data_IF_590335206966
#
_entry.id   IF_590335206966
#
_cell.length_a   1.000
_cell.length_b   1.000
_cell.length_c   1.000
_cell.angle_alpha   90.00
_cell.angle_beta   90.00
_cell.angle_gamma   90.00
#
_symmetry.space_group_name_H-M   'P 1'
#
loop_
_entity.id
_entity.type
_entity.pdbx_description
1 polymer ?
#
# COMPACT_ATOMS: atom_id res chain seq x y z
N UNK A 1 20.02 3.67 30.38
CA UNK A 1 19.06 4.51 31.37
C UNK A 1 18.66 5.35 31.11
N UNK A 2 19.52 6.30 29.95
CA UNK A 2 18.94 7.70 29.74
C UNK A 2 18.55 7.88 28.09
N UNK A 3 18.19 6.47 27.57
CA UNK A 3 17.85 6.30 26.42
C UNK A 3 15.73 6.41 26.68
N UNK A 4 15.70 5.55 27.45
CA UNK A 4 14.18 4.95 27.43
C UNK A 4 13.36 6.58 27.83
N UNK A 5 14.34 7.15 29.01
CA UNK A 5 13.24 8.27 29.74
C UNK A 5 12.95 9.50 28.16
N UNK A 6 14.05 9.23 27.56
CA UNK A 6 14.31 10.20 26.08
C UNK A 6 13.32 9.83 25.25
N UNK A 7 12.77 8.42 25.22
CA UNK A 7 11.96 8.28 24.29
C UNK A 7 9.66 8.20 24.70
N UNK A 8 10.43 7.99 25.82
CA UNK A 8 8.88 8.18 26.81
C UNK A 8 8.50 10.09 26.48
N UNK A 9 9.77 10.84 27.22
CA UNK A 9 9.41 12.42 26.72
C UNK A 9 9.35 12.70 25.55
N UNK A 10 9.85 12.35 24.35
CA UNK A 10 9.74 12.54 23.23
C UNK A 10 8.38 12.04 22.95
N UNK A 11 7.78 11.04 23.18
CA UNK A 11 6.85 10.34 22.93
C UNK A 11 5.23 11.56 23.52
N UNK A 12 5.69 11.55 24.37
CA UNK A 12 4.27 12.97 25.64
C UNK A 12 4.54 13.93 25.04
N UNK A 13 5.77 14.39 24.84
CA UNK A 13 5.93 15.96 23.99
C UNK A 13 5.48 16.06 22.31
N UNK A 14 5.09 14.74 21.39
CA UNK A 14 5.18 14.27 20.39
C UNK A 14 3.29 14.26 20.68
N UNK A 15 2.78 13.63 21.01
CA UNK A 15 1.33 13.34 21.67
C UNK A 15 0.87 14.73 21.93
N UNK A 16 1.65 15.33 22.21
CA UNK A 16 0.99 17.39 22.78
C UNK A 16 1.19 17.99 21.61
N UNK A 17 2.01 17.82 20.66
CA UNK A 17 2.22 18.99 19.55
C UNK A 17 3.20 20.13 20.15
N UNK A 18 3.69 19.89 21.67
CA UNK A 18 4.40 20.82 21.93
C UNK A 18 6.25 20.96 21.64
N UNK A 19 6.21 20.35 20.86
CA UNK A 19 7.78 20.16 20.38
C UNK A 19 7.78 21.25 19.20
N UNK A 20 8.75 22.59 19.53
CA UNK A 20 8.51 23.71 18.65
C UNK A 20 9.93 23.41 17.21
N UNK A 21 9.89 22.28 17.39
CA UNK A 21 10.90 21.72 16.16
C UNK A 21 10.48 20.62 15.38
N UNK A 22 10.19 21.39 14.05
CA UNK A 22 10.03 20.25 13.07
C UNK A 22 11.05 19.45 12.70
N UNK A 23 10.68 18.05 13.03
CA UNK A 23 11.89 16.88 12.42
C UNK A 23 12.25 16.58 10.87
N UNK A 24 13.49 16.49 9.72
CA UNK A 24 13.76 16.87 8.60
C UNK A 24 12.60 15.55 8.66
N UNK A 25 12.82 15.56 6.79
CA UNK A 25 12.16 14.23 6.25
C UNK A 25 12.99 14.23 4.89
N UNK A 26 13.73 13.07 4.48
CA UNK A 26 14.07 12.80 3.10
C UNK A 26 13.07 12.27 2.43
N UNK A 27 12.56 12.70 1.54
CA UNK A 27 11.54 12.31 0.68
C UNK A 27 11.73 11.06 -0.48
N UNK A 28 11.07 10.07 -0.64
CA UNK A 28 11.72 9.42 -2.25
C UNK A 28 11.82 10.23 -3.40
N UNK A 29 11.18 11.56 -3.17
CA UNK A 29 11.44 12.42 -4.64
C UNK A 29 13.40 12.86 -4.32
N UNK A 30 12.95 13.61 -3.10
CA UNK A 30 14.62 14.08 -3.15
C UNK A 30 15.93 13.35 -3.11
N UNK A 31 15.40 11.14 -3.77
CA UNK A 31 16.39 10.45 -3.46
C UNK A 31 16.32 10.68 -5.24
N UNK A 32 15.62 10.99 -6.29
CA UNK A 32 15.42 10.82 -7.67
C UNK A 32 16.57 11.30 -8.18
N UNK A 33 17.39 10.28 -9.24
CA UNK A 33 18.19 10.62 -10.32
C UNK A 33 18.07 11.27 -11.41
N UNK A 34 18.53 11.86 -12.07
CA UNK A 34 18.29 12.03 -13.72
C UNK A 34 17.28 12.60 -13.76
N UNK A 35 16.20 13.20 -13.18
CA UNK A 35 14.62 13.18 -13.19
C UNK A 35 13.54 12.32 -13.48
N UNK A 36 13.70 11.20 -13.71
CA UNK A 36 13.21 9.99 -14.11
C UNK A 36 12.70 9.44 -12.43
N UNK A 37 11.46 9.39 -12.19
CA UNK A 37 11.17 8.73 -10.93
C UNK A 37 10.78 7.22 -10.85
N UNK A 38 10.71 6.85 -12.24
CA UNK A 38 11.43 5.31 -12.03
C UNK A 38 12.49 4.90 -11.98
N UNK A 39 12.65 3.75 -10.65
CA UNK A 39 13.54 2.92 -10.86
C UNK A 39 13.27 1.46 -10.95
N UNK A 40 14.12 0.80 -11.58
CA UNK A 40 13.99 -0.21 -11.95
C UNK A 40 14.10 -1.13 -10.43
N UNK A 41 12.94 -2.25 -9.83
CA UNK A 41 13.65 -3.28 -9.09
C UNK A 41 14.42 -3.90 -9.11
N UNK A 42 15.78 -3.98 -8.13
CA UNK A 42 16.93 -5.31 -8.06
C UNK A 42 16.11 -6.34 -7.18
N UNK A 43 17.27 -7.01 -7.33
CA UNK A 43 16.82 -8.58 -6.58
C UNK A 43 17.06 -8.28 -5.32
N UNK A 44 17.45 -7.37 -4.19
CA UNK A 44 17.42 -6.69 -3.10
C UNK A 44 16.26 -6.44 -2.95
N UNK A 45 15.04 -5.97 -3.35
CA UNK A 45 13.86 -4.80 -3.44
C UNK A 45 12.71 -5.90 -2.80
N UNK A 46 12.79 -7.24 -3.60
CA UNK A 46 11.64 -8.31 -3.15
C UNK A 46 12.42 -9.33 -1.56
N UNK A 47 13.33 -8.90 -1.06
CA UNK A 47 13.73 -9.19 -0.16
C UNK A 47 13.01 -9.15 0.83
N UNK A 48 12.50 -9.94 1.66
CA UNK A 48 12.01 -9.60 2.93
C UNK A 48 13.44 -9.66 4.03
N UNK A 49 13.10 -8.15 4.22
CA UNK A 49 14.37 -7.68 5.12
C UNK A 49 13.89 -8.09 6.43
N UNK A 50 13.40 -7.97 7.43
CA UNK A 50 13.06 -8.45 8.60
C UNK A 50 13.90 -7.14 9.84
N UNK A 51 13.53 -5.98 9.13
CA UNK A 51 14.21 -5.16 9.86
C UNK A 51 14.44 -4.88 11.18
N UNK A 52 15.27 -4.59 11.83
CA UNK A 52 15.59 -4.61 13.27
C UNK A 52 14.87 -3.02 13.49
N UNK A 53 14.19 -3.34 15.08
CA UNK A 53 13.73 -2.47 16.01
C UNK A 53 12.18 -2.50 15.64
N UNK A 54 11.71 -1.33 15.76
CA UNK A 54 10.30 -1.41 16.50
C UNK A 54 9.69 -1.35 14.26
N UNK A 55 9.31 -2.46 13.47
CA UNK A 55 8.82 -2.53 12.08
C UNK A 55 8.18 -3.01 11.50
N UNK A 56 7.24 -3.11 10.65
CA UNK A 56 6.26 -4.01 9.75
C UNK A 56 6.92 -4.01 8.78
N UNK A 57 6.59 -5.44 8.14
CA UNK A 57 6.81 -5.08 6.90
C UNK A 57 5.66 -6.29 6.51
N UNK A 58 5.37 -5.81 5.10
CA UNK A 58 4.32 -6.89 4.62
C UNK A 58 4.38 -6.92 3.10
N UNK A 59 3.98 -7.91 2.28
CA UNK A 59 3.73 -8.36 1.10
C UNK A 59 2.00 -8.26 0.94
N UNK A 60 1.44 -7.62 -0.09
CA UNK A 60 0.11 -7.61 -0.26
C UNK A 60 -0.06 -8.02 -1.50
N UNK A 61 -0.94 -8.47 -2.38
CA UNK A 61 -1.11 -8.77 -3.25
C UNK A 61 -2.57 -8.42 -3.93
N UNK A 62 -2.98 -7.61 -4.40
CA UNK A 62 -4.04 -6.85 -4.65
C UNK A 62 -5.01 -7.73 -6.33
N UNK A 63 -5.89 -8.18 -6.21
CA UNK A 63 -6.91 -8.43 -7.42
C UNK A 63 -8.22 -7.97 -7.45
N UNK A 64 -8.12 -7.20 -9.23
CA UNK A 64 -9.44 -6.45 -9.23
C UNK A 64 -9.82 -7.77 -10.16
N UNK A 65 -10.98 -8.37 -10.52
CA UNK A 65 -11.82 -9.01 -11.55
C UNK A 65 -12.25 -8.21 -12.38
N UNK A 66 -12.76 -8.49 -13.91
CA UNK A 66 -13.43 -8.27 -14.78
C UNK A 66 -15.05 -7.93 -13.97
N UNK A 67 -15.42 -9.09 -13.31
CA UNK A 67 -17.17 -8.68 -12.73
C UNK A 67 -16.89 -7.75 -11.84
N UNK A 68 -15.51 -7.00 -11.32
CA UNK A 68 -15.76 -6.01 -10.59
C UNK A 68 -15.76 -7.04 -9.00
N UNK A 69 -15.73 -8.31 -9.06
CA UNK A 69 -15.02 -8.76 -7.04
C UNK A 69 -13.43 -8.30 -7.11
N UNK A 70 -13.29 -8.12 -5.80
CA UNK A 70 -12.17 -7.78 -5.75
C UNK A 70 -11.63 -8.82 -4.35
N UNK A 71 -10.10 -8.72 -4.36
CA UNK A 71 -9.52 -10.11 -3.64
C UNK A 71 -8.22 -9.29 -3.10
N UNK A 72 -8.33 -9.67 -1.64
CA UNK A 72 -6.24 -9.31 -1.78
C UNK A 72 -5.73 -10.58 -0.49
N UNK A 73 -4.86 -10.75 -0.45
CA UNK A 73 -3.58 -11.49 0.18
C UNK A 73 -2.74 -10.91 0.52
N UNK A 74 -2.52 -10.77 2.20
CA UNK A 74 -1.88 -9.87 2.65
C UNK A 74 -1.03 -10.94 3.76
N UNK A 75 0.03 -10.98 3.64
CA UNK A 75 1.09 -11.37 4.30
C UNK A 75 2.08 -10.14 5.07
N UNK A 76 2.40 -9.97 6.78
CA UNK A 76 2.87 -9.22 7.65
C UNK A 76 3.54 -9.69 8.82
N UNK A 77 4.78 -9.45 8.63
CA UNK A 77 5.75 -9.74 9.95
C UNK A 77 6.01 -8.28 10.06
N UNK A 78 5.47 -8.42 11.82
CA UNK A 78 5.81 -7.16 12.74
C UNK A 78 6.73 -7.74 13.61
N UNK A 79 7.69 -6.88 13.97
CA UNK A 79 8.32 -6.67 15.37
C UNK A 79 7.90 -5.81 16.24
N UNK A 80 7.17 -5.05 16.13
CA UNK A 80 6.35 -3.73 16.74
C UNK A 80 5.95 -4.35 18.46
N UNK A 81 7.19 -3.77 19.52
CA UNK A 81 6.84 -3.89 20.87
C UNK A 81 8.25 -4.83 21.51
N UNK A 82 8.41 -5.00 22.43
CA UNK A 82 9.46 -5.94 23.39
C UNK A 82 9.74 -7.45 23.20
N UNK A 83 8.77 -8.27 22.34
CA UNK A 83 8.58 -9.28 22.13
C UNK A 83 9.12 -10.31 21.32
N UNK A 84 8.58 -11.67 20.91
CA UNK A 84 8.84 -11.65 19.55
C UNK A 84 8.14 -11.59 18.53
N UNK A 85 8.38 -11.80 17.05
CA UNK A 85 7.72 -11.22 16.13
C UNK A 85 6.22 -11.25 16.10
N UNK A 86 5.25 -10.95 15.71
CA UNK A 86 3.65 -11.13 15.24
C UNK A 86 3.74 -11.32 13.65
N UNK A 87 3.59 -12.73 13.41
CA UNK A 87 3.16 -13.23 11.79
C UNK A 87 1.56 -13.05 11.99
N UNK A 88 0.91 -12.28 10.88
CA UNK A 88 -0.33 -12.37 10.77
C UNK A 88 -0.78 -12.08 9.15
N UNK A 89 -1.99 -12.71 8.85
CA UNK A 89 -2.37 -12.91 7.62
C UNK A 89 -3.76 -12.46 7.37
N UNK A 90 -3.97 -10.88 6.52
CA UNK A 90 -5.17 -10.74 6.03
C UNK A 90 -5.53 -10.85 4.61
N UNK A 91 -6.75 -11.53 4.41
CA UNK A 91 -7.58 -11.95 3.50
C UNK A 91 -8.96 -11.22 3.19
N UNK A 92 -8.85 -10.66 2.45
CA UNK A 92 -10.20 -9.95 1.95
C UNK A 92 -10.76 -10.89 0.70
N UNK A 93 -11.85 -11.17 0.75
CA UNK A 93 -12.67 -11.49 -0.80
C UNK A 93 -14.15 -10.90 -0.42
N UNK A 94 -13.91 -10.13 -1.90
CA UNK A 94 -15.32 -9.28 -1.66
C UNK A 94 -16.17 -9.63 -3.17
N UNK A 95 -16.93 -10.04 -3.76
CA UNK A 95 -18.04 -10.19 -4.07
C UNK A 95 -19.57 -9.82 -5.07
N UNK A 96 -19.73 -8.82 -5.09
CA UNK A 96 -21.21 -8.07 -5.38
C UNK A 96 -22.23 -9.43 -6.19
N UNK A 97 -21.91 -10.10 -7.28
CA UNK A 97 -22.64 -10.82 -7.76
C UNK A 97 -23.00 -11.96 -6.89
N UNK A 98 -22.45 -12.52 -6.04
CA UNK A 98 -22.41 -13.51 -4.83
C UNK A 98 -22.97 -13.22 -3.96
N UNK A 99 -22.73 -11.84 -3.54
CA UNK A 99 -23.44 -11.04 -2.31
C UNK A 99 -22.08 -12.00 -1.20
N UNK A 100 -21.15 -11.97 -1.61
CA UNK A 100 -19.82 -12.78 -0.87
C UNK A 100 -19.00 -11.08 -0.22
N UNK A 101 -19.00 -11.00 1.02
CA UNK A 101 -17.92 -10.18 1.24
C UNK A 101 -17.43 -10.90 2.63
N UNK A 102 -16.18 -11.09 2.79
CA UNK A 102 -15.30 -11.54 3.84
C UNK A 102 -14.22 -10.97 4.14
N UNK A 103 -13.59 -10.89 5.31
CA UNK A 103 -12.33 -10.06 5.64
C UNK A 103 -12.23 -11.71 6.89
N UNK A 104 -10.65 -11.39 6.74
CA UNK A 104 -10.22 -12.65 7.81
C UNK A 104 -8.47 -12.27 7.86
N UNK A 105 -8.62 -12.19 9.24
CA UNK A 105 -7.18 -11.69 10.15
C UNK A 105 -7.28 -13.20 10.90
N UNK A 106 -5.50 -13.84 10.67
CA UNK A 106 -5.32 -15.25 11.06
C UNK A 106 -3.58 -15.02 11.84
N UNK A 107 -3.27 -15.39 13.19
CA UNK A 107 -2.05 -14.95 13.79
C UNK A 107 -1.68 -16.60 12.98
N UNK A 108 -0.37 -16.33 13.09
CA UNK A 108 0.41 -17.44 12.73
C UNK A 108 1.39 -17.42 13.75
N UNK A 109 2.66 -18.62 13.89
CA UNK A 109 3.58 -18.28 14.80
C UNK A 109 5.28 -18.70 13.84
N UNK A 110 4.98 -19.53 12.61
CA UNK A 110 5.91 -19.76 11.72
C UNK A 110 6.14 -18.75 10.92
N UNK A 111 7.53 -18.66 10.42
CA UNK A 111 8.25 -17.52 9.22
C UNK A 111 9.56 -17.96 8.38
N UNK A 112 9.11 -19.06 7.63
CA UNK A 112 10.24 -19.53 7.08
C UNK A 112 10.73 -18.75 5.97
N UNK A 113 12.21 -17.97 5.36
CA UNK A 113 12.48 -17.63 4.35
C UNK A 113 13.21 -18.36 3.28
N UNK A 114 12.90 -18.42 2.20
CA UNK A 114 14.31 -19.35 1.38
C UNK A 114 15.63 -18.56 1.55
N UNK A 115 16.26 -19.11 1.02
CA UNK A 115 17.67 -18.66 0.61
C UNK A 115 18.14 -17.24 0.30
N UNK A 116 17.66 -16.82 -0.65
CA UNK A 116 17.54 -15.41 -1.37
C UNK A 116 16.15 -14.71 -0.85
N UNK A 117 15.65 -15.08 0.43
CA UNK A 117 14.73 -14.08 1.45
C UNK A 117 13.76 -13.58 0.51
N UNK A 118 13.42 -14.22 -0.96
CA UNK A 118 12.04 -13.63 -1.48
C UNK A 118 11.30 -14.63 -1.35
N UNK A 119 10.87 -15.43 -1.39
CA UNK A 119 9.56 -16.64 -0.76
C UNK A 119 9.85 -16.92 0.69
N UNK A 120 8.29 -16.72 1.11
CA UNK A 120 8.05 -17.42 2.78
C UNK A 120 7.23 -18.49 2.80
N UNK A 121 7.32 -19.76 3.81
CA UNK A 121 6.50 -20.23 3.80
C UNK A 121 6.23 -20.47 5.56
N UNK A 122 4.97 -20.37 5.92
CA UNK A 122 4.04 -20.41 7.36
C UNK A 122 3.67 -21.17 7.68
N UNK A 123 2.81 -21.88 8.68
CA UNK A 123 1.46 -22.79 9.42
C UNK A 123 0.65 -22.98 8.15
N UNK A 124 0.44 -21.83 7.52
CA UNK A 124 -0.97 -21.94 6.23
C UNK A 124 -0.41 -21.62 4.94
N UNK A 125 0.88 -20.88 4.83
CA UNK A 125 0.52 -19.65 3.52
C UNK A 125 2.05 -20.16 2.55
N UNK A 126 2.20 -20.34 1.65
CA UNK A 126 3.32 -20.16 1.03
C UNK A 126 3.14 -19.18 -0.16
N UNK A 127 4.68 -18.57 -0.04
CA UNK A 127 4.53 -17.56 -1.10
C UNK A 127 5.49 -17.66 -1.72
N UNK A 128 5.51 -18.03 -3.27
CA UNK A 128 7.13 -18.37 -3.47
C UNK A 128 7.39 -17.11 -5.39
N UNK A 129 8.06 -16.60 -5.22
CA UNK A 129 9.10 -16.28 -5.89
C UNK A 129 9.36 -17.27 -7.15
N UNK A 130 9.36 -17.14 -8.44
CA UNK A 130 9.85 -17.87 -9.48
C UNK A 130 11.66 -17.17 -9.70
N UNK A 131 11.88 -17.78 -10.41
CA UNK A 131 13.91 -17.48 -10.18
C UNK A 131 13.72 -16.16 -11.72
N UNK A 132 12.76 -16.26 -12.23
CA UNK A 132 13.16 -15.31 -12.59
C UNK A 132 12.09 -13.56 -12.61
N UNK A 133 12.00 -14.51 -10.95
CA UNK A 133 11.36 -13.22 -10.60
C UNK A 133 10.11 -11.96 -11.22
N UNK A 134 9.42 -12.72 -11.92
CA UNK A 134 8.35 -12.26 -13.04
C UNK A 134 6.68 -13.06 -12.06
N UNK A 135 6.94 -13.89 -11.72
CA UNK A 135 5.84 -14.66 -11.10
C UNK A 135 5.72 -15.17 -9.40
N UNK A 136 4.62 -14.30 -8.92
CA UNK A 136 4.83 -15.21 -7.05
C UNK A 136 3.54 -16.96 -7.54
N UNK A 137 3.55 -17.20 -6.73
CA UNK A 137 2.70 -18.63 -6.54
C UNK A 137 2.26 -18.52 -5.13
N UNK A 138 0.83 -18.13 -4.88
CA UNK A 138 0.84 -17.98 -3.33
C UNK A 138 -0.54 -19.08 -2.90
N UNK A 139 -0.08 -19.46 -2.20
CA UNK A 139 -1.19 -20.76 -1.82
C UNK A 139 -1.23 -20.85 0.06
N UNK A 140 -2.71 -20.77 0.11
CA UNK A 140 -3.21 -20.55 1.40
C UNK A 140 -4.04 -21.69 1.71
N UNK A 141 -3.59 -22.89 3.02
CA UNK A 141 -4.55 -23.61 3.55
C UNK A 141 -4.95 -23.89 4.61
N UNK A 142 -5.59 -22.76 4.84
CA UNK A 142 -5.97 -22.64 6.47
C UNK A 142 -7.39 -23.39 5.95
N UNK A 143 -8.32 -23.84 7.27
CA UNK A 143 -9.75 -24.40 7.66
C UNK A 143 -10.51 -23.56 7.39
N UNK A 144 -10.70 -22.06 7.54
CA UNK A 144 -11.89 -21.49 7.15
C UNK A 144 -11.42 -20.76 5.97
N UNK A 145 -10.41 -20.91 4.92
CA UNK A 145 -9.67 -20.07 4.18
C UNK A 145 -8.75 -21.31 3.10
N UNK A 146 -9.05 -21.28 1.57
CA UNK A 146 -8.09 -21.92 0.85
C UNK A 146 -7.86 -21.05 -0.29
N UNK A 147 -6.55 -20.54 -0.80
CA UNK A 147 -6.38 -19.77 -1.83
C UNK A 147 -5.35 -20.56 -2.65
N UNK A 148 -5.04 -20.69 -3.78
CA UNK A 148 -4.54 -20.87 -5.33
C UNK A 148 -4.29 -19.85 -5.90
N UNK A 149 -3.15 -19.00 -5.90
CA UNK A 149 -3.25 -17.99 -7.05
C UNK A 149 -2.15 -18.03 -7.70
N UNK A 150 -1.73 -18.30 -8.71
CA UNK A 150 -0.77 -17.68 -9.68
C UNK A 150 -0.72 -15.84 -10.00
N UNK A 151 0.20 -15.09 -10.03
CA UNK A 151 0.28 -13.74 -10.22
C UNK A 151 1.41 -13.27 -10.77
N UNK A 152 1.34 -13.33 -12.03
CA UNK A 152 2.09 -12.97 -13.22
C UNK A 152 2.58 -11.47 -13.63
N UNK A 153 3.89 -10.88 -13.23
CA UNK A 153 3.82 -9.74 -13.47
C UNK A 153 3.97 -8.90 -14.69
N UNK A 154 3.53 -8.18 -15.31
CA UNK A 154 3.00 -7.93 -16.92
C UNK A 154 3.68 -7.64 -17.62
N UNK A 155 4.93 -6.30 -17.31
CA UNK A 155 6.04 -5.41 -17.52
C UNK A 155 6.84 -5.33 -16.20
N UNK A 156 7.75 -4.21 -15.73
CA UNK A 156 8.52 -4.09 -14.79
C UNK A 156 7.91 -3.65 -13.03
N UNK A 157 8.50 -4.03 -12.24
CA UNK A 157 8.11 -3.52 -11.15
C UNK A 157 9.08 -1.76 -11.25
N UNK A 158 9.07 -1.44 -10.18
CA UNK A 158 8.99 0.21 -9.73
C UNK A 158 9.22 0.52 -8.25
N UNK A 159 10.44 1.23 -7.83
CA UNK A 159 10.55 1.91 -6.81
C UNK A 159 10.55 3.26 -7.47
N UNK A 160 10.29 4.52 -6.31
CA UNK A 160 10.80 5.86 -6.56
C UNK A 160 11.66 6.13 -6.40
N UNK A 161 13.24 6.59 -6.74
CA UNK A 161 14.54 6.98 -6.22
C UNK A 161 14.96 5.69 -5.57
N UNK A 162 15.18 5.83 -4.30
CA UNK A 162 15.65 4.83 -3.24
C UNK A 162 14.82 3.85 -3.07
N UNK A 163 13.65 4.06 -3.32
CA UNK A 163 12.39 3.26 -2.63
C UNK A 163 12.33 3.43 -1.06
N UNK A 164 13.01 4.92 -0.92
CA UNK A 164 12.84 5.10 0.84
C UNK A 164 12.56 6.59 0.89
N UNK A 165 11.96 7.01 1.92
CA UNK A 165 11.15 8.15 2.65
C UNK A 165 11.96 7.96 4.06
N UNK A 166 12.73 8.85 4.11
CA UNK A 166 13.72 8.67 5.54
C UNK A 166 12.67 9.59 6.58
N UNK A 167 13.06 9.49 8.03
CA UNK A 167 11.74 10.60 8.80
C UNK A 167 13.08 10.53 9.95
N UNK A 168 13.06 12.15 10.60
CA UNK A 168 14.26 12.29 11.27
C UNK A 168 15.67 12.09 10.95
N UNK A 169 15.91 13.00 9.68
CA UNK A 169 17.11 12.89 9.24
C UNK A 169 17.54 12.21 7.80
N UNK A 170 18.61 12.12 6.83
CA UNK A 170 18.74 11.45 6.12
C UNK A 170 18.79 9.51 6.19
N UNK A 171 19.69 9.04 5.17
CA UNK A 171 19.66 7.69 5.75
C UNK A 171 20.54 7.50 6.22
N UNK A 172 21.28 8.30 7.10
CA UNK A 172 22.57 8.03 8.29
C UNK A 172 22.29 8.22 9.34
N UNK A 173 21.30 8.99 9.33
CA UNK A 173 20.67 9.33 10.59
C UNK A 173 19.16 9.54 10.89
N UNK A 174 18.58 9.09 10.14
CA UNK A 174 17.30 8.60 10.33
C UNK A 174 16.58 7.73 11.51
N UNK A 175 15.72 8.17 11.93
CA UNK A 175 14.94 7.29 13.52
C UNK A 175 13.95 6.57 12.69
N UNK A 176 13.72 7.03 11.64
CA UNK A 176 12.93 5.61 11.02
C UNK A 176 12.84 5.83 9.04
N UNK A 177 12.10 4.79 8.30
CA UNK A 177 12.06 4.94 6.78
C UNK A 177 10.39 4.01 6.69
N UNK A 178 10.17 4.50 5.28
CA UNK A 178 8.86 4.37 5.11
C UNK A 178 9.25 3.64 3.46
N UNK A 179 9.16 2.42 3.30
CA UNK A 179 9.83 2.08 1.75
C UNK A 179 8.60 1.03 1.12
N UNK A 180 8.19 1.59 -0.16
CA UNK A 180 7.33 0.58 -1.02
C UNK A 180 8.14 0.30 -2.27
N UNK A 181 7.60 -0.51 -2.80
CA UNK A 181 7.94 -1.57 -4.48
C UNK A 181 7.12 -2.48 -4.56
N UNK A 182 6.33 -2.16 -6.16
CA UNK A 182 5.25 -2.59 -6.47
C UNK A 182 5.16 -3.18 -7.60
N UNK A 183 4.46 -4.12 -8.06
CA UNK A 183 4.25 -4.33 -9.41
C UNK A 183 2.59 -4.31 -9.48
N UNK A 184 2.91 -2.99 -11.01
CA UNK A 184 2.09 -2.04 -11.04
C UNK A 184 0.72 -2.36 -11.70
N UNK A 185 0.73 -3.93 -12.18
CA UNK A 185 -0.13 -4.76 -13.24
C UNK A 185 0.58 -5.98 -13.09
N UNK A 186 -0.09 -6.67 -13.05
CA UNK A 186 -0.27 -8.48 -12.57
C UNK A 186 -1.73 -9.03 -13.37
N UNK A 187 -0.77 -10.40 -14.24
CA UNK A 187 -2.21 -10.99 -14.63
C UNK A 187 -2.88 -12.07 -13.24
N UNK A 188 -3.90 -12.06 -13.05
CA UNK A 188 -4.03 -12.41 -11.28
C UNK A 188 -4.75 -14.02 -11.88
N UNK A 189 -4.59 -14.88 -11.22
CA UNK A 189 -5.46 -16.13 -11.78
C UNK A 189 -5.49 -17.79 -10.84
N UNK A 190 -6.49 -17.87 -10.03
CA UNK A 190 -6.81 -18.48 -8.84
C UNK A 190 -8.19 -18.95 -8.03
N UNK A 191 -8.40 -19.45 -7.81
CA UNK A 191 -9.51 -20.04 -7.00
C UNK A 191 -9.29 -19.69 -5.70
N UNK A 192 -10.24 -19.35 -4.86
CA UNK A 192 -10.58 -18.79 -3.44
C UNK A 192 -11.36 -19.59 -3.05
N UNK A 193 -11.49 -20.44 -2.19
CA UNK A 193 -12.34 -21.27 -1.53
C UNK A 193 -12.81 -20.19 -0.03
N UNK A 194 -14.20 -19.55 0.10
CA UNK A 194 -14.36 -18.85 1.26
C UNK A 194 -15.68 -18.90 1.72
N UNK A 195 -16.33 -19.54 3.01
CA UNK A 195 -17.67 -19.84 3.51
C UNK A 195 -18.17 -20.82 2.68
N UNK A 196 -16.85 -22.27 2.55
CA UNK A 196 -17.27 -23.28 1.64
C UNK A 196 -17.79 -23.31 0.20
N UNK A 197 -17.75 -22.11 -0.05
CA UNK A 197 -17.80 -21.66 -1.32
C UNK A 197 -16.83 -21.26 -2.48
N UNK A 198 -16.35 -22.35 -3.68
CA UNK A 198 -15.65 -22.13 -4.59
C UNK A 198 -15.83 -20.78 -5.58
N UNK A 199 -15.02 -19.89 -5.26
CA UNK A 199 -14.90 -18.72 -6.53
C UNK A 199 -13.64 -18.87 -7.26
N UNK A 200 -13.92 -18.74 -8.30
CA UNK A 200 -12.72 -18.84 -9.35
C UNK A 200 -12.49 -17.24 -9.64
N UNK A 201 -11.35 -16.95 -9.57
CA UNK A 201 -10.29 -15.47 -9.92
C UNK A 201 -9.70 -15.37 -10.67
N UNK A 202 -10.28 -14.78 -11.71
CA UNK A 202 -9.06 -13.80 -12.89
C UNK A 202 -9.53 -12.42 -13.16
N UNK A 203 -8.15 -12.11 -13.01
CA UNK A 203 -8.25 -10.54 -12.99
C UNK A 203 -6.94 -9.79 -13.31
N UNK A 204 -6.89 -8.24 -12.73
CA UNK A 204 -5.62 -7.48 -13.16
C UNK A 204 -5.38 -6.93 -11.28
N UNK A 205 -3.81 -7.62 -11.22
CA UNK A 205 -3.40 -7.32 -9.77
C UNK A 205 -2.19 -6.22 -9.83
N UNK A 206 -2.46 -5.75 -8.51
CA UNK A 206 -1.16 -5.17 -8.11
C UNK A 206 -0.28 -5.51 -6.80
N UNK A 207 0.84 -5.90 -6.83
CA UNK A 207 1.94 -6.16 -5.88
C UNK A 207 2.28 -4.85 -4.89
N UNK A 208 2.45 -5.13 -3.63
CA UNK A 208 3.11 -4.14 -2.84
C UNK A 208 3.94 -4.82 -1.97
N UNK A 209 5.29 -4.44 -1.98
CA UNK A 209 5.94 -4.89 -0.57
C UNK A 209 6.01 -3.70 0.19
N UNK A 210 6.00 -3.27 1.02
CA UNK A 210 6.18 -2.08 2.24
C UNK A 210 7.07 -2.66 3.07
N UNK A 211 7.67 -1.47 3.97
CA UNK A 211 8.01 -1.49 5.19
C UNK A 211 7.66 -0.04 5.79
N UNK A 212 7.31 -0.43 6.98
CA UNK A 212 7.87 0.71 7.95
C UNK A 212 8.55 0.56 8.92
N UNK A 213 9.99 0.94 8.81
CA UNK A 213 10.65 1.12 10.21
C UNK A 213 10.87 2.01 10.94
N UNK A 214 9.40 2.02 11.63
CA UNK A 214 8.67 2.58 12.87
C UNK A 214 7.55 2.33 13.26
N UNK A 215 6.98 2.94 13.94
CA UNK A 215 5.47 2.75 14.58
C UNK A 215 4.39 3.48 13.68
N UNK A 216 3.75 2.65 13.18
CA UNK A 216 2.87 3.63 12.32
C UNK A 216 2.27 4.52 12.65
N UNK A 217 1.55 5.51 14.02
CA UNK A 217 1.27 6.72 14.16
C UNK A 217 2.50 7.55 14.46
N UNK A 218 3.62 7.39 14.32
CA UNK A 218 4.54 8.18 14.39
C UNK A 218 5.35 8.72 12.98
N UNK A 219 4.68 7.51 12.16
CA UNK A 219 4.86 7.76 10.47
C UNK A 219 4.10 9.06 10.09
N UNK A 220 2.83 8.88 10.16
CA UNK A 220 1.85 9.17 8.96
C UNK A 220 0.24 9.53 9.97
N UNK A 221 -0.01 10.83 9.54
CA UNK A 221 -1.70 11.07 9.97
C UNK A 221 -2.52 10.47 8.79
N UNK A 222 -2.88 10.22 8.05
CA UNK A 222 -3.38 9.68 6.68
C UNK A 222 -2.93 9.26 5.53
N UNK A 223 -3.38 7.72 4.99
CA UNK A 223 -3.22 7.28 3.65
C UNK A 223 -4.20 7.50 2.77
N UNK A 224 -3.90 7.63 1.55
CA UNK A 224 -4.61 7.64 0.71
C UNK A 224 -3.99 6.45 -0.26
N UNK A 225 -4.76 5.29 -0.93
CA UNK A 225 -4.31 4.40 -1.76
C UNK A 225 -5.20 3.99 -2.85
N UNK A 226 -4.67 4.21 -3.90
CA UNK A 226 -5.65 4.15 -5.23
C UNK A 226 -5.39 2.64 -5.76
N UNK A 227 -6.14 2.00 -6.56
CA UNK A 227 -5.65 0.87 -7.49
C UNK A 227 -6.84 0.71 -8.23
N UNK A 228 -6.41 1.31 -9.89
CA UNK A 228 -7.45 1.32 -10.47
C UNK A 228 -7.14 0.26 -11.44
N UNK A 229 -7.90 -0.64 -12.29
CA UNK A 229 -7.27 -1.20 -13.46
C UNK A 229 -8.73 -1.38 -14.16
N UNK A 230 -8.75 -1.16 -15.73
CA UNK A 230 -9.44 -1.50 -16.83
C UNK A 230 -8.91 -2.19 -18.01
N UNK A 231 -9.30 -2.30 -18.94
CA UNK A 231 -8.88 -3.28 -19.83
C UNK A 231 -7.26 -3.14 -20.47
N UNK A 232 -7.59 -1.46 -21.10
CA UNK A 232 -6.02 -0.49 -21.46
C UNK A 232 -5.04 -0.16 -20.72
N UNK A 233 -5.66 0.22 -19.14
CA UNK A 233 -4.60 0.14 -18.18
C UNK A 233 -5.06 0.39 -16.60
N UNK A 234 -3.47 0.41 -15.89
CA UNK A 234 -3.79 0.03 -14.71
C UNK A 234 -2.83 1.26 -13.82
N UNK A 235 -3.81 1.90 -12.86
CA UNK A 235 -3.15 3.31 -12.80
C UNK A 235 -3.13 3.30 -11.01
N UNK A 236 -2.16 3.44 -10.12
CA UNK A 236 -1.80 3.10 -9.34
C UNK A 236 -1.35 4.79 -8.09
N UNK A 237 -1.65 4.49 -6.79
CA UNK A 237 -1.45 5.64 -6.15
C UNK A 237 -1.29 5.45 -4.61
N UNK A 238 0.27 5.88 -3.70
CA UNK A 238 0.22 5.50 -2.85
C UNK A 238 0.58 7.13 -2.33
N UNK A 239 -0.08 7.75 -1.90
CA UNK A 239 -0.21 8.47 -0.64
C UNK A 239 -0.11 8.90 1.19
N UNK A 240 0.81 8.93 1.50
CA UNK A 240 0.60 9.75 2.92
C UNK A 240 1.37 10.83 3.33
N UNK A 241 0.39 11.37 4.13
CA UNK A 241 1.19 12.41 5.31
C UNK A 241 1.73 12.28 5.92
N UNK A 242 2.67 12.82 6.11
CA UNK A 242 3.49 12.55 7.86
C UNK A 242 3.00 13.28 8.62
N UNK A 243 3.28 13.06 10.14
CA UNK A 243 2.36 13.58 11.34
C UNK A 243 3.17 14.97 11.65
N UNK A 244 2.52 15.49 12.63
CA UNK A 244 2.88 17.00 12.61
C UNK A 244 4.28 17.32 13.45
N UNK A 245 5.17 16.09 13.86
CA UNK A 245 6.20 16.41 13.89
C UNK A 245 7.34 16.16 12.93
N UNK A 246 6.76 16.07 11.75
CA UNK A 246 7.58 15.53 10.53
C UNK A 246 6.94 16.41 9.16
N UNK A 247 6.46 17.82 9.91
CA UNK A 247 6.29 18.88 8.76
C UNK A 247 4.49 18.08 8.18
N UNK A 248 4.13 17.25 8.00
CA UNK A 248 2.78 17.05 7.61
C UNK A 248 2.72 17.28 6.13
N UNK A 249 4.31 16.52 5.41
CA UNK A 249 4.41 16.35 4.11
C UNK A 249 4.12 15.71 3.44
N UNK A 250 3.12 15.82 2.43
CA UNK A 250 1.99 14.99 1.58
C UNK A 250 3.48 13.94 0.66
N UNK A 251 3.94 13.05 0.78
CA UNK A 251 4.20 11.79 0.07
C UNK A 251 3.90 10.96 -0.75
N UNK A 252 3.64 11.25 -2.39
CA UNK A 252 2.81 10.42 -3.12
C UNK A 252 3.85 10.01 -4.35
N UNK A 253 3.43 8.50 -4.49
CA UNK A 253 3.80 7.55 -5.61
C UNK A 253 2.79 7.13 -6.30
N UNK A 254 2.90 7.23 -7.81
CA UNK A 254 2.02 6.79 -8.97
C UNK A 254 2.41 5.99 -10.16
N UNK A 255 1.40 5.70 -10.88
CA UNK A 255 2.23 5.07 -12.05
C UNK A 255 0.93 4.74 -12.98
N UNK A 256 1.25 4.58 -14.18
CA UNK A 256 0.69 4.23 -15.63
C UNK A 256 0.81 3.15 -15.88
N UNK A 257 0.09 1.73 -16.01
CA UNK A 257 0.90 1.04 -17.15
C UNK A 257 -0.34 1.04 -18.21
N UNK A 258 0.34 1.06 -19.39
CA UNK A 258 -1.04 1.38 -20.59
C UNK A 258 -0.80 0.81 -21.15
N UNK A 259 -1.67 -0.04 -21.89
CA UNK A 259 -1.47 -1.12 -22.93
C UNK A 259 -0.67 -2.13 -22.76
N UNK A 260 -0.33 -2.40 -21.40
CA UNK A 260 0.47 -3.38 -21.08
C UNK A 260 2.05 -3.07 -20.77
N UNK A 261 1.75 -1.83 -20.95
CA UNK A 261 3.80 -1.30 -20.60
C UNK A 261 3.42 -0.12 -19.54
N UNK A 262 4.57 -0.41 -18.60
CA UNK A 262 4.86 0.72 -17.86
C UNK A 262 5.40 2.30 -18.42
N UNK A 263 4.61 2.97 -18.11
CA UNK A 263 4.81 3.89 -19.14
C UNK A 263 5.34 5.32 -18.26
N UNK A 264 4.73 5.09 -16.90
CA UNK A 264 4.79 6.55 -16.35
C UNK A 264 5.18 6.20 -14.96
N UNK A 265 5.93 6.83 -13.95
CA UNK A 265 5.68 6.47 -12.64
C UNK A 265 6.19 8.14 -12.28
N UNK A 266 5.04 8.61 -11.15
CA UNK A 266 4.91 10.33 -10.87
C UNK A 266 4.86 10.07 -9.24
N UNK A 267 5.69 11.32 -9.02
CA UNK A 267 5.70 11.87 -7.36
C UNK A 267 4.48 13.13 -7.62
N UNK A 268 4.46 13.82 -8.76
CA UNK A 268 3.43 14.88 -8.77
C UNK A 268 2.33 14.60 -8.72
N UNK A 269 1.55 13.88 -7.78
CA UNK A 269 0.08 13.61 -7.98
C UNK A 269 -0.93 14.18 -7.36
N UNK A 270 -2.15 14.48 -7.04
CA UNK A 270 -3.05 15.25 -6.55
C UNK A 270 -4.11 13.99 -5.71
N UNK A 271 -4.69 14.22 -4.53
CA UNK A 271 -5.59 13.56 -4.08
C UNK A 271 -6.61 15.03 -3.49
N UNK A 272 -7.82 15.27 -4.36
CA UNK A 272 -8.61 16.42 -3.58
C UNK A 272 -10.21 15.62 -3.20
N UNK A 273 -10.04 15.20 -2.02
CA UNK A 273 -11.37 14.70 -1.10
C UNK A 273 -12.83 15.91 -1.31
N UNK A 274 -13.77 15.12 -1.60
CA UNK A 274 -14.91 16.39 -2.18
C UNK A 274 -16.14 15.51 -1.10
N UNK A 275 -16.96 16.78 -1.12
CA UNK A 275 -18.44 16.59 -0.62
C UNK A 275 -18.09 15.82 0.50
N UNK A 276 -17.60 16.32 1.05
CA UNK A 276 -17.13 15.84 2.92
C UNK A 276 -18.32 15.74 3.50
N UNK A 277 -18.59 14.49 3.93
CA UNK A 277 -20.09 14.05 5.10
C UNK A 277 -19.44 13.38 6.44
N UNK A 278 -19.96 14.04 7.32
CA UNK A 278 -19.62 12.91 8.81
C UNK A 278 -20.24 11.75 8.80
N UNK A 279 -19.57 10.44 8.93
CA UNK A 279 -19.78 9.05 9.27
C UNK A 279 -20.17 9.27 10.82
N UNK A 280 -21.56 8.69 11.10
CA UNK A 280 -21.98 8.84 12.01
C UNK A 280 -21.56 7.61 13.25
N UNK A 281 -20.56 6.84 12.20
CA UNK A 281 -20.32 5.93 13.35
C UNK A 281 -18.98 5.68 13.89
N UNK A 282 -18.33 6.60 13.00
CA UNK A 282 -16.60 6.91 13.25
C UNK A 282 -16.51 8.42 13.71
N UNK A 283 -17.24 8.96 13.67
CA UNK A 283 -17.39 10.48 13.48
C UNK A 283 -16.40 10.71 12.46
N UNK A 284 -15.56 10.81 11.99
CA UNK A 284 -14.44 10.94 10.60
C UNK A 284 -15.39 11.77 9.02
N UNK A 285 -14.94 13.12 8.61
CA UNK A 285 -15.46 13.53 7.81
C UNK A 285 -14.93 12.66 6.47
N UNK A 286 -15.79 11.93 5.44
CA UNK A 286 -15.60 10.76 4.32
C UNK A 286 -15.94 11.92 3.03
N UNK A 287 -15.24 11.62 2.23
CA UNK A 287 -15.49 11.95 0.84
C UNK A 287 -16.80 11.27 0.37
N UNK A 288 -17.46 12.39 -0.15
CA UNK A 288 -18.22 11.54 -1.41
C UNK A 288 -18.18 11.82 -2.50
N UNK A 289 -16.89 12.29 -3.15
CA UNK A 289 -16.04 12.07 -4.52
C UNK A 289 -14.67 11.98 -4.19
N UNK A 290 -14.05 11.85 -4.78
CA UNK A 290 -12.70 11.83 -4.72
C UNK A 290 -12.09 12.47 -6.11
N UNK A 291 -11.51 13.38 -6.42
CA UNK A 291 -10.72 14.12 -7.82
C UNK A 291 -9.21 13.30 -7.26
N UNK A 292 -8.67 12.76 -8.52
CA UNK A 292 -7.02 12.28 -8.29
C UNK A 292 -6.52 12.66 -9.54
N UNK A 293 -5.40 13.59 -9.42
CA UNK A 293 -4.69 13.81 -10.53
C UNK A 293 -3.39 12.98 -10.42
N UNK A 294 -2.37 12.79 -11.86
CA UNK A 294 -1.46 12.33 -11.95
C UNK A 294 -0.41 13.42 -12.57
N UNK A 295 0.53 13.66 -12.64
CA UNK A 295 1.62 14.34 -13.88
C UNK A 295 2.76 13.78 -13.30
N UNK A 296 3.57 13.32 -14.69
CA UNK A 296 4.75 12.97 -14.66
C UNK A 296 5.04 13.07 -16.32
N UNK A 297 6.29 12.04 -16.30
CA UNK A 297 6.88 12.27 -18.02
C UNK A 297 6.89 10.21 -18.23
N UNK A 298 7.23 10.09 -19.37
CA UNK A 298 6.82 8.61 -20.18
C UNK A 298 8.91 8.38 -19.35
N UNK A 299 8.64 7.13 -19.42
CA UNK A 299 10.03 6.20 -18.89
C UNK A 299 10.98 6.29 -20.17
N UNK A 300 11.85 7.21 -20.00
CA UNK A 300 12.93 6.89 -20.96
C UNK A 300 13.33 5.05 -21.29
N UNK A 301 13.49 4.98 -22.56
CA UNK A 301 13.38 3.69 -22.77
C UNK A 301 15.16 4.01 -23.40
N UNK A 302 15.81 5.24 -23.78
CA UNK A 302 17.12 5.18 -24.36
C UNK A 302 17.20 6.40 -23.74
N UNK A 303 18.78 6.82 -24.09
CA UNK A 303 19.23 8.19 -23.20
C UNK A 303 18.78 9.01 -23.73
N UNK A 304 18.82 9.44 -24.96
CA UNK A 304 18.74 10.14 -26.02
C UNK A 304 17.16 10.21 -26.60
N UNK A 305 16.34 10.08 -25.52
CA UNK A 305 14.82 9.73 -26.07
C UNK A 305 13.86 11.02 -25.11
N UNK A 306 13.67 12.13 -25.57
CA UNK A 306 13.03 13.30 -25.11
C UNK A 306 11.47 12.55 -24.41
N UNK A 307 11.22 12.48 -23.08
CA UNK A 307 10.40 12.33 -22.53
C UNK A 307 9.49 12.73 -22.60
N UNK A 308 7.59 12.36 -22.74
CA UNK A 308 6.52 12.76 -23.15
C UNK A 308 5.73 13.61 -21.55
N UNK A 309 5.07 14.38 -21.73
CA UNK A 309 4.53 14.45 -20.63
C UNK A 309 3.51 13.61 -20.57
N UNK A 310 3.28 13.06 -19.47
CA UNK A 310 1.83 12.71 -18.72
C UNK A 310 1.04 13.06 -17.68
N UNK A 311 -0.60 13.44 -17.95
CA UNK A 311 -1.33 13.68 -17.34
C UNK A 311 -2.24 12.54 -17.12
N UNK A 312 -2.51 11.85 -15.38
CA UNK A 312 -4.06 11.34 -15.62
C UNK A 312 -5.08 12.12 -14.94
N UNK A 313 -6.31 12.34 -15.61
CA UNK A 313 -7.73 12.72 -14.45
C UNK A 313 -8.33 11.66 -13.81
N UNK A 314 -8.82 11.66 -13.24
CA UNK A 314 -10.00 10.91 -12.46
C UNK A 314 -10.51 11.29 -11.41
N UNK A 315 -12.34 10.88 -11.62
CA UNK A 315 -13.17 11.42 -10.63
C UNK A 315 -13.62 10.37 -10.10
N UNK A 316 -13.74 9.95 -9.12
CA UNK A 316 -14.41 8.47 -8.62
C UNK A 316 -15.14 9.28 -7.27
N UNK A 317 -17.08 9.00 -7.81
CA UNK A 317 -18.21 9.11 -6.74
C UNK A 317 -18.01 7.65 -5.46
N UNK A 318 -17.57 8.19 -4.66
CA UNK A 318 -17.62 7.14 -3.55
C UNK A 318 -18.63 6.20 -3.04
N UNK A 319 -19.36 5.51 -3.97
CA UNK A 319 -20.62 4.40 -3.57
C UNK A 319 -20.71 3.53 -2.94
N UNK A 320 -19.91 3.03 -3.52
CA UNK A 320 -19.71 1.41 -2.90
C UNK A 320 -18.58 1.11 -1.59
N UNK A 321 -18.82 1.40 -0.53
CA UNK A 321 -18.20 0.84 0.66
C UNK A 321 -18.23 -0.18 0.87
N UNK A 322 -17.14 -1.35 0.63
CA UNK A 322 -17.23 -2.52 0.72
C UNK A 322 -16.76 -2.97 2.58
N UNK A 323 -15.85 -2.22 3.45
CA UNK A 323 -15.41 -2.29 4.36
C UNK A 323 -15.07 -1.10 4.97
N UNK A 324 -15.41 -0.92 6.43
CA UNK A 324 -15.01 -0.16 7.56
C UNK A 324 -14.48 -1.10 8.19
N UNK A 325 -13.05 -0.72 8.58
CA UNK A 325 -12.03 -1.62 9.85
C UNK A 325 -11.23 -0.84 10.80
N UNK A 326 -12.12 -0.81 12.14
CA UNK A 326 -11.37 -0.33 13.06
C UNK A 326 -9.80 -1.41 13.54
N UNK A 327 -9.13 -0.22 13.04
CA UNK A 327 -7.53 -1.19 13.41
C UNK A 327 -7.35 -1.16 14.46
N UNK A 328 -7.65 -0.73 15.73
CA UNK A 328 -7.48 -1.24 17.15
C UNK A 328 -8.27 -2.40 17.32
N UNK A 329 -9.57 -2.84 16.61
CA UNK A 329 -10.28 -4.27 16.59
C UNK A 329 -9.08 -5.35 16.57
N UNK A 330 -8.50 -5.07 15.26
CA UNK A 330 -8.19 -6.40 14.33
C UNK A 330 -6.53 -6.10 15.26
N UNK A 331 -6.16 -5.77 16.30
CA UNK A 331 -5.20 -6.18 16.32
C UNK A 331 -4.72 -7.05 18.11
N UNK A 332 -3.74 -7.53 18.23
CA UNK A 332 -3.82 -8.52 19.30
C UNK A 332 -3.87 -7.86 20.70
N UNK A 333 -4.44 -7.74 21.70
CA UNK A 333 -4.79 -7.26 22.68
C UNK A 333 -3.69 -6.04 23.30
N UNK A 334 -2.27 -6.90 23.39
CA UNK A 334 -0.82 -6.71 24.04
C UNK A 334 -0.66 -5.47 22.87
N UNK A 335 -0.93 -5.18 21.69
CA UNK A 335 -0.48 -4.27 21.02
C UNK A 335 -1.51 -3.37 21.66
N UNK A 336 -2.53 -3.55 21.40
CA UNK A 336 -3.82 -2.86 22.11
C UNK A 336 -3.68 -1.34 23.02
N UNK A 337 -2.93 -2.12 23.68
CA UNK A 337 -2.66 -1.71 24.93
C UNK A 337 -1.44 -0.11 25.18
N UNK A 338 0.02 -0.50 23.87
CA UNK A 338 0.39 0.32 23.31
C UNK A 338 -0.08 1.43 23.12
N UNK A 339 -0.97 1.14 21.99
CA UNK A 339 -1.31 2.47 21.15
C UNK A 339 -2.94 2.88 22.05
N UNK A 340 -3.19 3.03 22.95
CA UNK A 340 -3.99 3.32 24.08
C UNK A 340 -3.98 4.94 24.17
N UNK A 341 -2.89 5.41 23.79
CA UNK A 341 -2.45 6.96 24.22
C UNK A 341 -3.02 7.37 22.75
N UNK A 342 -3.62 7.53 21.82
CA UNK A 342 -4.38 7.96 20.67
C UNK A 342 -5.53 8.56 21.30
N UNK A 343 -5.40 9.89 20.64
CA UNK A 343 -6.71 10.72 21.01
C UNK A 343 -8.32 10.19 19.79
N UNK A 344 -7.87 9.68 18.65
CA UNK A 344 -8.54 8.91 18.32
C UNK A 344 -8.32 7.73 17.64
N UNK A 345 -9.61 6.97 17.53
CA UNK A 345 -9.57 5.54 16.90
C UNK A 345 -8.91 5.40 15.05
N UNK A 346 -8.25 4.66 14.88
CA UNK A 346 -7.52 4.68 13.01
C UNK A 346 -8.98 3.87 13.02
N UNK A 347 -8.90 4.16 11.94
CA UNK A 347 -10.15 3.06 10.97
C UNK A 347 -9.44 3.45 9.10
N UNK A 348 -9.93 2.22 8.42
CA UNK A 348 -9.96 2.16 6.84
C UNK A 348 -10.82 1.92 6.55
N UNK A 349 -10.96 2.92 5.66
CA UNK A 349 -12.01 3.08 4.73
C UNK A 349 -11.98 2.36 3.30
N UNK A 350 -12.43 1.32 2.75
CA UNK A 350 -12.78 0.78 1.17
C UNK A 350 -13.56 0.84 0.39
N UNK A 351 -13.41 1.35 -0.51
CA UNK A 351 -14.15 1.32 -1.56
C UNK A 351 -13.81 0.86 -3.18
N UNK A 352 -14.80 0.54 -3.41
CA UNK A 352 -14.74 -0.15 -4.59
C UNK A 352 -15.89 0.05 -5.89
N UNK A 353 -15.45 1.22 -7.02
CA UNK A 353 -16.17 1.65 -7.68
C UNK A 353 -15.71 1.70 -8.90
N UNK A 354 -16.54 1.77 -9.69
CA UNK A 354 -16.48 2.30 -11.19
C UNK A 354 -16.09 3.90 -11.31
N UNK A 355 -14.68 3.92 -12.08
CA UNK A 355 -14.51 5.22 -12.44
C UNK A 355 -14.21 5.17 -13.95
N UNK A 356 -13.92 6.57 -14.57
CA UNK A 356 -13.30 6.78 -15.84
C UNK A 356 -12.11 7.09 -16.00
N UNK A 357 -10.88 6.92 -16.52
CA UNK A 357 -9.61 7.91 -16.23
C UNK A 357 -9.50 8.07 -17.50
N UNK A 358 -9.22 9.11 -17.61
CA UNK A 358 -8.34 10.50 -18.95
C UNK A 358 -6.96 10.58 -18.93
N UNK A 359 -6.40 9.92 -19.74
CA UNK A 359 -4.95 9.79 -20.08
C UNK A 359 -4.30 10.55 -21.21
N UNK A 360 -3.65 11.40 -20.34
CA UNK A 360 -2.50 11.94 -22.05
C UNK A 360 -1.18 11.82 -21.96
N UNK A 361 -1.10 11.32 -22.85
CA UNK A 361 0.57 11.28 -23.25
C UNK A 361 1.27 11.87 -24.50
N UNK A 362 1.58 13.14 -24.02
CA UNK A 362 2.02 14.00 -25.49
C UNK A 362 0.79 14.52 -26.29
N UNK A 363 0.39 14.69 -27.25
CA UNK A 363 -0.62 14.99 -27.45
C UNK A 363 -1.94 13.70 -27.95
N UNK A 364 -1.26 13.18 -27.45
CA UNK A 364 -2.22 11.29 -27.46
C UNK A 364 -3.11 11.50 -26.28
N UNK A 365 -4.43 11.61 -26.44
CA UNK A 365 -5.22 11.25 -25.26
C UNK A 365 -6.32 9.39 -25.39
N UNK A 366 -6.20 8.97 -24.20
CA UNK A 366 -6.95 7.58 -24.08
C UNK A 366 -7.92 7.75 -22.65
N UNK A 367 -8.97 7.62 -23.26
CA UNK A 367 -10.21 7.20 -21.93
C UNK A 367 -10.62 5.83 -21.74
N UNK A 368 -10.66 5.42 -21.00
CA UNK A 368 -11.04 3.95 -20.05
C UNK A 368 -11.54 4.08 -19.15
N UNK A 369 -12.86 2.92 -18.89
CA UNK A 369 -13.74 3.01 -17.80
C UNK A 369 -12.67 0.87 -17.33
N UNK A 370 -12.68 1.44 -15.82
CA UNK A 370 -12.33 0.25 -14.93
C UNK A 370 -13.35 0.11 -13.50
N UNK A 371 -12.62 -0.47 -12.89
CA UNK A 371 -13.03 -0.02 -11.22
C UNK A 371 -11.54 0.28 -10.85
N UNK A 372 -12.03 0.93 -10.06
CA UNK A 372 -10.85 1.31 -8.69
C UNK A 372 -10.99 1.52 -6.83
N UNK A 373 -10.26 0.71 -6.65
CA UNK A 373 -10.27 0.26 -5.57
C UNK A 373 -9.37 1.21 -4.61
N UNK A 374 -10.09 1.86 -3.63
CA UNK A 374 -9.66 3.03 -2.64
C UNK A 374 -9.70 2.87 -0.94
N UNK A 375 -8.57 2.97 -0.52
CA UNK A 375 -8.64 2.87 0.83
C UNK A 375 -8.11 4.26 1.16
N UNK A 376 -8.87 4.71 2.36
CA UNK A 376 -8.58 5.72 3.10
C UNK A 376 -8.18 5.40 4.54
N UNK A 377 -6.97 5.73 5.04
CA UNK A 377 -6.79 5.29 6.23
C UNK A 377 -6.63 6.71 7.18
N UNK A 378 -7.32 6.90 7.98
CA UNK A 378 -7.06 7.69 9.13
C UNK A 378 -6.12 6.94 10.71
N UNK A 379 -4.88 7.00 10.62
CA UNK A 379 -3.82 6.62 11.26
C UNK A 379 -3.89 7.43 12.74
N UNK A 380 -3.95 8.72 12.70
CA UNK A 380 -3.42 9.28 13.89
C UNK A 380 -4.21 10.73 13.58
N UNK A 381 -4.78 11.56 14.84
CA UNK A 381 -5.21 12.95 14.52
C UNK A 381 -4.38 14.11 14.53
N UNK A 382 -2.82 13.77 14.49
CA UNK A 382 -1.78 14.19 14.87
C UNK A 382 -1.49 14.98 13.31
#
# INVERSE_FOLDING_TARGET
MSSWFSQITSTVSNVTGLGTNVETVQTVADTIKDGQAYTALDNKDLEWTLASGSSTENQVFYVTTKTGAFAFVQLIHSNIGLWNPTISFTCRFYDPETNTNVFKNINMSKFELSADKRSVKTDFISIQLDAEQKAYKINITHPELVVSLDFDRVDKGFKVGEGKTYLGGDKASAAGFVSHKFWPRANAKGTFIVNQKIHEVEGDGMFVHAIQGMQPQLIASNWNFVNFHSEKASIGMMQFQTTKQYGSVNINQGSLVLNGELICVSIDNSVELLDMVKDNETDYDIPQKVKLTWKGKTIKKQENEEPKDVVIEMVVDVKNLIDKIDILAEIPYVIRKLVQSLIVKPYIYQWLDKATAEITVGDEKVSTEGHCFQELVFVSGF
#
